data_IF_402500060416
#
_entry.id   IF_402500060416
#
_cell.length_a   1.000
_cell.length_b   1.000
_cell.length_c   1.000
_cell.angle_alpha   90.00
_cell.angle_beta   90.00
_cell.angle_gamma   90.00
#
_symmetry.space_group_name_H-M   'P 1'
#
loop_
_entity.id
_entity.type
_entity.pdbx_description
1 polymer ?
#
# COMPACT_ATOMS: atom_id res chain seq x y z
N UNK A 1 7.54 -6.05 1.55
CA UNK A 1 8.17 -5.60 0.23
C UNK A 1 8.51 -4.18 0.86
N UNK A 2 9.78 -3.93 0.48
CA UNK A 2 10.67 -2.51 0.83
C UNK A 2 12.19 -2.33 -0.47
N UNK A 3 12.38 -1.34 -0.43
CA UNK A 3 13.64 -1.51 -0.78
C UNK A 3 14.33 -1.29 0.68
N UNK A 4 15.54 -2.52 0.43
CA UNK A 4 16.15 -3.35 1.33
C UNK A 4 17.74 -3.11 1.26
N UNK A 5 18.37 -2.81 -0.05
CA UNK A 5 19.57 -2.45 -1.08
C UNK A 5 20.33 -3.96 -0.66
N UNK A 6 19.36 -4.41 -0.73
CA UNK A 6 20.14 -6.31 -0.72
C UNK A 6 20.05 -6.68 -2.07
N UNK A 7 21.41 -7.50 -2.10
CA UNK A 7 21.68 -8.08 -3.28
C UNK A 7 21.80 -9.41 -3.00
N UNK A 8 20.71 -10.35 -3.23
CA UNK A 8 20.28 -11.58 -2.64
C UNK A 8 21.71 -12.70 -3.30
N UNK A 9 21.47 -12.37 -4.92
CA UNK A 9 22.53 -12.67 -5.45
C UNK A 9 21.82 -14.43 -6.49
N UNK A 10 23.05 -14.97 -7.13
CA UNK A 10 22.05 -16.28 -7.35
C UNK A 10 22.25 -17.69 -6.65
N UNK A 11 23.93 -17.55 -5.89
CA UNK A 11 23.80 -18.76 -4.85
C UNK A 11 22.77 -18.58 -3.92
N UNK A 12 22.37 -19.65 -3.49
CA UNK A 12 21.58 -20.26 -2.48
C UNK A 12 22.06 -21.18 -1.08
N UNK A 13 23.35 -21.47 -1.30
CA UNK A 13 23.90 -22.61 -0.79
C UNK A 13 23.06 -21.93 0.81
N UNK A 14 22.54 -23.04 2.08
CA UNK A 14 22.37 -22.78 3.12
C UNK A 14 20.97 -22.00 3.04
N UNK A 15 20.16 -21.85 1.62
CA UNK A 15 19.16 -20.86 1.87
C UNK A 15 18.76 -21.54 1.18
N UNK A 16 18.33 -22.68 0.42
CA UNK A 16 17.42 -23.47 -0.40
C UNK A 16 16.02 -23.71 0.09
N UNK A 17 16.04 -23.13 1.24
CA UNK A 17 14.50 -23.35 1.55
C UNK A 17 13.48 -22.29 1.17
N UNK A 18 14.24 -21.32 1.18
CA UNK A 18 13.62 -19.40 0.49
C UNK A 18 13.83 -19.22 -0.22
N UNK A 19 14.69 -19.60 -0.81
CA UNK A 19 15.80 -18.87 -2.84
C UNK A 19 15.85 -20.25 -3.40
N UNK A 20 15.36 -19.82 -4.75
CA UNK A 20 16.08 -20.40 -5.94
C UNK A 20 17.36 -20.17 -6.68
N UNK A 21 18.10 -20.28 -7.70
CA UNK A 21 18.71 -19.92 -8.11
C UNK A 21 18.72 -18.88 -9.59
N UNK A 22 17.68 -18.40 -9.50
CA UNK A 22 17.05 -17.39 -10.35
C UNK A 22 17.30 -15.41 -9.39
N UNK A 23 17.75 -15.49 -8.71
CA UNK A 23 18.12 -14.35 -8.71
C UNK A 23 19.27 -13.37 -9.51
N UNK A 24 19.42 -12.25 -9.20
CA UNK A 24 20.71 -11.35 -10.28
C UNK A 24 21.86 -10.75 -9.17
N UNK A 25 22.62 -11.21 -10.15
CA UNK A 25 24.59 -10.65 -9.57
C UNK A 25 24.94 -11.78 -8.55
N UNK A 26 25.88 -11.02 -7.79
CA UNK A 26 26.41 -11.79 -6.38
C UNK A 26 26.12 -10.92 -5.15
N UNK A 27 25.84 -11.89 -3.97
CA UNK A 27 25.45 -11.41 -2.93
C UNK A 27 26.49 -10.30 -2.23
N UNK A 28 25.39 -9.31 -1.60
CA UNK A 28 26.31 -8.65 -1.00
C UNK A 28 26.22 -8.70 0.52
N UNK A 29 26.48 -7.45 1.56
CA UNK A 29 26.48 -7.72 2.88
C UNK A 29 25.30 -7.79 3.27
N UNK A 30 24.22 -6.88 2.95
CA UNK A 30 22.91 -6.64 3.09
C UNK A 30 22.02 -7.83 2.38
N UNK A 31 22.76 -8.43 1.71
CA UNK A 31 22.08 -9.62 0.92
C UNK A 31 22.10 -10.58 2.02
N UNK A 32 23.16 -11.17 2.58
CA UNK A 32 23.23 -11.85 3.45
C UNK A 32 22.64 -11.95 4.88
N UNK A 33 22.49 -10.66 5.67
CA UNK A 33 21.57 -10.30 6.28
C UNK A 33 20.30 -10.30 6.08
N UNK A 34 19.94 -10.24 5.08
CA UNK A 34 18.33 -10.22 4.13
C UNK A 34 17.73 -11.59 4.20
N UNK A 35 19.25 -12.65 3.58
CA UNK A 35 18.92 -14.12 3.38
C UNK A 35 18.39 -14.91 5.01
N UNK A 36 19.40 -14.28 5.81
CA UNK A 36 19.29 -14.96 7.32
C UNK A 36 17.81 -14.16 7.76
N UNK A 37 17.75 -13.12 7.77
CA UNK A 37 16.14 -12.59 7.90
C UNK A 37 14.81 -13.53 7.36
N UNK A 38 15.38 -13.80 6.17
CA UNK A 38 13.96 -14.39 5.58
C UNK A 38 13.97 -15.93 6.15
N UNK A 39 15.41 -16.67 6.20
CA UNK A 39 15.62 -18.03 7.16
C UNK A 39 14.81 -17.98 8.25
N UNK A 40 14.98 -17.20 9.17
CA UNK A 40 14.83 -17.33 10.35
C UNK A 40 13.57 -17.15 10.83
N UNK A 41 12.52 -16.26 9.71
CA UNK A 41 11.51 -15.80 9.94
C UNK A 41 10.21 -16.80 8.82
N UNK A 42 11.13 -17.77 8.16
CA UNK A 42 10.32 -18.58 6.75
C UNK A 42 9.58 -17.95 6.09
N UNK A 43 10.58 -16.97 5.05
CA UNK A 43 10.04 -16.15 4.42
C UNK A 43 10.75 -16.57 2.76
N UNK A 44 10.14 -16.97 2.03
CA UNK A 44 10.54 -16.48 0.58
C UNK A 44 10.42 -15.81 -0.33
N UNK A 45 12.03 -15.43 -0.68
CA UNK A 45 12.47 -14.45 -1.74
C UNK A 45 11.91 -14.36 -3.28
N UNK A 46 10.79 -13.97 -3.19
CA UNK A 46 10.05 -14.08 -4.77
C UNK A 46 10.49 -13.79 -5.85
N UNK A 47 11.82 -12.74 -5.92
CA UNK A 47 12.55 -12.25 -6.83
C UNK A 47 13.72 -13.24 -7.21
N UNK A 48 13.79 -14.70 -6.20
CA UNK A 48 14.53 -15.31 -6.79
C UNK A 48 14.11 -16.71 -7.27
N UNK A 49 12.39 -17.06 -6.83
CA UNK A 49 11.93 -18.40 -7.12
C UNK A 49 11.86 -18.46 -8.61
N UNK A 50 11.49 -17.83 -9.83
CA UNK A 50 10.86 -17.52 -10.93
C UNK A 50 12.45 -17.59 -12.01
N UNK A 51 12.07 -18.06 -12.75
CA UNK A 51 12.78 -17.96 -14.22
C UNK A 51 12.77 -16.85 -15.42
N UNK A 52 13.31 -15.64 -14.93
CA UNK A 52 13.12 -14.60 -15.66
C UNK A 52 14.39 -13.96 -16.76
N UNK A 53 13.98 -13.51 -17.77
CA UNK A 53 15.00 -12.56 -18.35
C UNK A 53 15.51 -11.43 -17.11
N UNK A 54 16.54 -10.78 -18.07
CA UNK A 54 17.35 -10.40 -16.52
C UNK A 54 16.63 -8.70 -16.43
N UNK A 55 15.83 -8.45 -17.88
CA UNK A 55 15.23 -7.19 -17.82
C UNK A 55 13.53 -7.39 -16.92
N UNK A 56 13.48 -8.33 -16.50
CA UNK A 56 12.14 -8.52 -15.44
C UNK A 56 13.20 -8.75 -14.10
N UNK A 57 13.91 -8.34 -13.77
CA UNK A 57 14.79 -8.98 -12.32
C UNK A 57 15.32 -7.45 -11.88
N UNK A 58 16.04 -6.73 -13.04
CA UNK A 58 16.54 -5.45 -12.47
C UNK A 58 15.54 -4.69 -11.33
N UNK A 59 15.46 -4.26 -10.57
CA UNK A 59 14.78 -3.02 -10.17
C UNK A 59 15.25 -2.07 -9.82
N UNK A 60 16.64 -1.54 -9.98
CA UNK A 60 17.16 -0.24 -9.61
C UNK A 60 18.07 -0.27 -11.20
N UNK A 61 18.20 1.07 -11.83
CA UNK A 61 19.18 1.29 -12.31
C UNK A 61 20.48 2.37 -11.95
N UNK A 62 21.28 2.76 -12.09
CA UNK A 62 21.84 3.95 -11.70
C UNK A 62 21.82 5.27 -13.00
N UNK A 63 22.01 6.26 -12.58
CA UNK A 63 22.36 7.33 -13.54
C UNK A 63 23.13 7.37 -14.70
N UNK A 64 24.30 6.25 -14.43
CA UNK A 64 25.57 5.82 -15.45
C UNK A 64 24.47 4.88 -16.37
N UNK A 65 23.15 4.31 -16.11
CA UNK A 65 23.08 3.14 -16.77
C UNK A 65 23.92 1.48 -17.01
N UNK A 66 25.05 2.09 -16.57
CA UNK A 66 26.29 0.81 -16.39
C UNK A 66 25.94 -0.74 -15.98
N UNK A 67 25.08 -0.55 -14.61
CA UNK A 67 24.78 -1.85 -13.89
C UNK A 67 23.62 -1.86 -13.28
N UNK A 68 22.77 -2.87 -13.32
CA UNK A 68 21.38 -3.13 -12.89
C UNK A 68 21.39 -3.99 -12.03
N UNK A 69 20.72 -3.66 -10.92
CA UNK A 69 20.49 -4.31 -9.51
C UNK A 69 19.71 -4.56 -9.25
N UNK A 70 19.30 -5.98 -8.19
CA UNK A 70 17.97 -6.72 -7.71
C UNK A 70 18.51 -5.82 -6.43
N UNK A 71 17.35 -5.12 -5.81
CA UNK A 71 17.44 -4.26 -4.36
C UNK A 71 15.80 -4.32 -3.92
N UNK A 72 15.00 -4.36 -4.65
CA UNK A 72 13.98 -4.38 -4.18
C UNK A 72 12.92 -5.58 -4.41
N UNK A 73 12.89 -6.44 -3.12
CA UNK A 73 12.22 -7.56 -3.05
C UNK A 73 10.60 -7.96 -2.48
N UNK A 74 10.14 -8.80 -2.57
CA UNK A 74 8.81 -9.26 -2.51
C UNK A 74 8.82 -10.19 -1.70
N UNK A 75 8.64 -10.81 -0.50
CA UNK A 75 9.18 -11.76 0.53
C UNK A 75 7.53 -12.41 0.80
N UNK A 76 7.04 -13.89 0.81
CA UNK A 76 6.05 -14.19 1.45
C UNK A 76 6.41 -15.03 2.52
N UNK A 77 5.52 -15.69 3.29
CA UNK A 77 5.95 -16.52 4.49
C UNK A 77 5.92 -18.16 3.44
N UNK A 78 6.80 -19.08 3.37
CA UNK A 78 6.66 -19.75 3.13
C UNK A 78 5.66 -20.79 3.03
N UNK A 79 4.58 -20.96 4.26
CA UNK A 79 3.46 -21.46 4.24
C UNK A 79 2.95 -21.18 2.96
N UNK A 80 3.01 -19.83 2.52
CA UNK A 80 2.45 -19.28 1.37
C UNK A 80 2.74 -19.79 0.04
N UNK A 81 4.00 -20.07 0.33
CA UNK A 81 4.90 -19.79 -1.13
C UNK A 81 4.11 -20.44 -2.58
N UNK A 82 3.27 -21.55 -2.48
CA UNK A 82 2.39 -21.63 -3.32
C UNK A 82 1.64 -20.73 -3.62
N UNK A 83 0.97 -19.62 -3.23
CA UNK A 83 0.14 -18.47 -3.97
C UNK A 83 0.58 -17.76 -4.70
N UNK A 84 2.26 -17.67 -4.42
CA UNK A 84 2.72 -16.76 -5.53
C UNK A 84 3.17 -17.40 -6.55
N UNK A 85 2.24 -16.82 -7.91
CA UNK A 85 2.34 -17.61 -9.33
C UNK A 85 3.86 -17.01 -9.98
N UNK A 86 4.24 -15.44 -9.51
CA UNK A 86 5.02 -14.77 -10.55
C UNK A 86 5.35 -13.34 -9.88
N UNK A 87 6.60 -13.28 -9.88
CA UNK A 87 7.42 -11.80 -9.25
C UNK A 87 8.43 -11.23 -10.28
N UNK A 88 7.94 -10.17 -10.42
CA UNK A 88 9.03 -9.83 -11.96
C UNK A 88 9.09 -8.28 -11.65
N UNK A 89 10.23 -7.28 -12.60
CA UNK A 89 10.01 -6.00 -12.41
C UNK A 89 9.24 -5.78 -13.49
N UNK A 90 8.36 -4.29 -13.65
CA UNK A 90 8.12 -4.19 -14.78
C UNK A 90 8.87 -2.25 -14.71
N UNK A 91 9.50 -3.04 -16.30
CA UNK A 91 10.52 -1.75 -16.95
C UNK A 91 9.91 -0.49 -17.96
N UNK A 92 8.66 -0.93 -18.46
CA UNK A 92 7.62 -0.55 -18.95
C UNK A 92 6.66 0.89 -18.56
N UNK A 93 6.82 0.64 -17.37
CA UNK A 93 6.08 1.86 -16.64
C UNK A 93 6.50 2.68 -15.99
N UNK A 94 6.37 4.34 -16.23
CA UNK A 94 6.86 5.14 -16.46
C UNK A 94 6.68 5.60 -14.54
N UNK A 95 7.18 5.86 -14.07
CA UNK A 95 6.80 6.21 -12.36
C UNK A 95 7.67 7.39 -12.12
N UNK A 96 8.64 8.18 -12.72
CA UNK A 96 9.59 9.26 -12.55
C UNK A 96 10.70 8.58 -11.72
N UNK A 97 11.04 7.46 -11.51
CA UNK A 97 11.92 6.98 -10.80
C UNK A 97 12.92 6.18 -11.09
N UNK A 98 14.30 6.38 -10.51
CA UNK A 98 15.42 5.39 -10.97
C UNK A 98 15.19 3.91 -10.13
N UNK A 99 14.42 3.62 -9.50
CA UNK A 99 13.60 2.21 -9.19
C UNK A 99 12.70 1.97 -10.69
N UNK A 100 12.34 0.78 -10.40
CA UNK A 100 11.79 -0.16 -11.23
C UNK A 100 10.14 -0.67 -10.73
N UNK A 101 9.20 -0.80 -10.81
CA UNK A 101 8.04 -1.22 -10.17
C UNK A 101 8.24 -3.20 -10.16
N UNK A 102 8.09 -3.27 -8.73
CA UNK A 102 8.45 -4.81 -8.72
C UNK A 102 6.80 -5.10 -8.37
N UNK A 103 6.58 -6.26 -8.60
CA UNK A 103 4.87 -6.61 -8.54
C UNK A 103 5.22 -7.94 -8.54
N UNK A 104 4.14 -9.14 -8.09
CA UNK A 104 3.72 -9.54 -7.39
C UNK A 104 2.33 -10.27 -7.75
N UNK A 105 2.50 -11.85 -8.38
CA UNK A 105 1.01 -12.14 -9.02
C UNK A 105 0.10 -12.90 -7.67
N UNK A 106 -0.54 -13.00 -7.49
CA UNK A 106 -0.98 -13.96 -5.86
C UNK A 106 -2.19 -14.50 -6.31
N UNK A 107 -2.00 -16.18 -6.18
CA UNK A 107 -3.33 -16.32 -6.00
C UNK A 107 -3.75 -16.73 -4.92
N UNK A 108 -4.58 -16.18 -4.18
CA UNK A 108 -5.11 -16.21 -2.91
C UNK A 108 -6.35 -17.16 -2.65
N UNK A 109 -6.84 -17.91 -1.75
CA UNK A 109 -8.46 -18.30 -1.76
C UNK A 109 -8.43 -17.87 -0.18
N UNK A 110 -8.92 -16.22 -0.41
CA UNK A 110 -9.92 -15.89 1.17
C UNK A 110 -10.62 -16.12 1.94
N UNK A 111 -11.07 -16.67 3.03
CA UNK A 111 -11.87 -16.84 3.83
C UNK A 111 -12.64 -15.68 4.02
N UNK A 112 -13.71 -15.31 3.73
CA UNK A 112 -14.64 -13.85 3.96
C UNK A 112 -14.52 -14.33 5.87
N UNK A 113 -14.04 -13.22 6.88
CA UNK A 113 -14.65 -13.13 7.93
C UNK A 113 -15.27 -12.21 7.94
N UNK A 114 -16.75 -12.41 8.36
CA UNK A 114 -17.58 -11.60 8.96
C UNK A 114 -17.04 -11.07 10.22
N UNK A 115 -16.85 -9.91 9.97
CA UNK A 115 -16.74 -8.68 11.47
C UNK A 115 -18.32 -8.77 11.65
N UNK A 116 -19.12 -9.62 12.46
CA UNK A 116 -20.01 -9.05 12.92
C UNK A 116 -19.90 -7.84 13.93
N UNK A 117 -20.82 -7.05 13.05
CA UNK A 117 -20.85 -5.70 13.45
C UNK A 117 -20.01 -4.39 13.20
N UNK A 118 -20.03 -4.50 12.06
CA UNK A 118 -19.91 -3.32 11.52
C UNK A 118 -20.96 -2.63 11.31
N UNK A 119 -21.98 -1.59 11.88
CA UNK A 119 -22.87 -0.72 12.29
C UNK A 119 -22.70 -0.95 10.61
N UNK A 120 -24.19 -1.34 9.99
CA UNK A 120 -24.41 -0.92 8.33
C UNK A 120 -23.92 0.89 8.71
N UNK A 121 -23.68 0.70 7.11
CA UNK A 121 -22.97 2.39 6.75
C UNK A 121 -23.97 3.15 6.37
N UNK A 122 -24.56 3.82 7.56
CA UNK A 122 -25.32 4.53 7.81
C UNK A 122 -25.47 5.68 6.41
N UNK A 123 -26.21 5.66 5.35
CA UNK A 123 -26.30 6.04 4.35
C UNK A 123 -26.84 7.15 4.33
N UNK A 124 -26.28 8.81 4.23
CA UNK A 124 -27.37 9.53 4.03
C UNK A 124 -28.13 9.83 3.16
N UNK A 125 -28.96 10.64 3.14
CA UNK A 125 -29.98 10.36 1.96
C UNK A 125 -29.31 11.86 0.78
N UNK A 126 -28.34 11.30 0.16
CA UNK A 126 -27.85 11.97 -0.74
C UNK A 126 -28.66 12.27 -2.06
N UNK A 127 -30.32 12.09 -2.32
CA UNK A 127 -31.51 12.39 -3.17
C UNK A 127 -31.73 13.75 -2.63
N UNK A 128 -31.93 14.37 -0.99
CA UNK A 128 -32.17 15.74 -1.29
C UNK A 128 -31.58 16.60 -1.28
N UNK A 129 -29.99 16.22 -1.99
CA UNK A 129 -29.48 17.61 -2.48
C UNK A 129 -30.22 17.98 -4.34
N UNK A 130 -30.90 16.83 -5.01
CA UNK A 130 -31.97 17.34 -6.10
C UNK A 130 -32.47 18.08 -5.71
N UNK A 131 -32.94 18.58 -4.77
CA UNK A 131 -34.18 19.77 -4.41
C UNK A 131 -33.22 20.92 -4.35
N UNK A 132 -33.38 22.20 -5.05
CA UNK A 132 -32.77 23.27 -4.68
C UNK A 132 -32.94 23.76 -3.46
N UNK A 133 -33.98 23.71 -2.54
CA UNK A 133 -34.00 24.40 -1.40
C UNK A 133 -33.06 23.48 -0.27
N UNK A 134 -33.07 22.70 -0.37
CA UNK A 134 -32.82 21.50 0.32
C UNK A 134 -30.99 21.42 0.53
N UNK A 135 -30.43 21.73 -1.19
CA UNK A 135 -28.98 21.84 -1.36
C UNK A 135 -28.53 23.37 -1.15
N UNK A 136 -29.51 24.77 -0.74
CA UNK A 136 -29.32 25.90 -0.38
C UNK A 136 -29.25 25.37 1.17
N UNK A 137 -29.90 25.12 1.78
CA UNK A 137 -29.83 25.32 3.21
C UNK A 137 -28.72 24.06 3.49
N UNK A 138 -28.44 23.26 2.79
CA UNK A 138 -26.52 22.64 2.74
C UNK A 138 -25.56 22.99 3.00
N UNK A 139 -25.45 24.04 1.83
CA UNK A 139 -24.51 24.67 1.42
C UNK A 139 -24.19 26.37 2.75
N UNK A 140 -25.64 26.75 3.34
CA UNK A 140 -25.70 27.51 4.32
C UNK A 140 -24.68 26.68 5.62
N UNK A 141 -25.74 25.72 5.93
CA UNK A 141 -25.21 24.76 7.25
C UNK A 141 -23.82 24.40 7.11
N UNK A 142 -23.38 24.22 6.00
CA UNK A 142 -22.01 23.47 5.55
C UNK A 142 -20.55 24.89 6.23
N UNK A 143 -21.68 25.74 5.57
CA UNK A 143 -20.35 27.25 5.32
C UNK A 143 -20.14 27.77 7.01
N UNK A 144 -21.44 27.98 7.53
CA UNK A 144 -22.00 27.76 9.54
C UNK A 144 -20.54 27.36 9.94
N UNK A 145 -20.60 25.91 9.68
CA UNK A 145 -20.17 24.88 10.59
C UNK A 145 -18.09 25.02 10.38
N UNK A 146 -18.17 24.77 9.24
CA UNK A 146 -16.89 25.95 8.91
C UNK A 146 -16.38 26.81 9.47
N UNK A 147 -16.89 28.05 9.45
CA UNK A 147 -16.66 28.92 10.18
C UNK A 147 -16.48 28.99 11.45
N UNK A 148 -17.67 28.24 11.93
CA UNK A 148 -17.61 27.88 13.76
C UNK A 148 -15.73 26.81 13.69
N UNK A 149 -15.91 26.06 12.97
CA UNK A 149 -14.70 25.39 12.81
C UNK A 149 -13.51 25.86 12.99
N UNK A 150 -13.22 26.95 11.74
CA UNK A 150 -12.31 27.52 11.58
C UNK A 150 -11.79 28.76 12.65
N UNK A 151 -12.98 29.30 13.48
CA UNK A 151 -12.55 30.36 14.47
C UNK A 151 -12.39 29.51 15.90
N UNK A 152 -12.65 28.03 15.87
CA UNK A 152 -11.91 27.16 17.17
C UNK A 152 -10.53 26.99 16.89
N UNK A 153 -10.28 26.53 15.38
CA UNK A 153 -8.66 26.40 15.16
C UNK A 153 -7.74 27.90 15.59
N UNK A 154 -8.32 28.67 15.58
CA UNK A 154 -7.83 29.94 15.91
C UNK A 154 -7.16 30.14 17.03
N UNK A 155 -8.21 30.06 18.16
CA UNK A 155 -7.95 29.99 19.39
C UNK A 155 -7.25 28.45 20.12
N UNK A 156 -7.33 27.26 19.85
CA UNK A 156 -6.31 26.09 20.35
C UNK A 156 -5.39 26.30 19.17
N UNK A 157 -4.49 25.65 19.68
CA UNK A 157 -3.34 25.01 19.09
C UNK A 157 -3.68 23.64 19.41
N UNK A 158 -3.96 23.26 17.97
CA UNK A 158 -4.72 21.69 17.60
C UNK A 158 -3.48 20.71 16.69
N UNK A 159 -3.72 19.47 17.17
CA UNK A 159 -2.83 18.80 16.57
C UNK A 159 -3.53 18.13 15.01
N UNK A 160 -2.58 17.64 14.15
CA UNK A 160 -3.23 17.54 12.50
C UNK A 160 -4.33 16.12 12.90
N UNK A 161 -4.46 15.50 13.27
CA UNK A 161 -5.45 14.63 13.74
C UNK A 161 -6.80 15.21 14.25
N UNK A 162 -6.34 16.22 15.41
CA UNK A 162 -7.62 17.07 15.70
C UNK A 162 -8.39 17.44 14.52
N UNK A 163 -7.46 18.32 13.92
CA UNK A 163 -8.23 19.07 12.62
C UNK A 163 -8.85 18.13 11.94
N UNK A 164 -8.42 16.98 11.14
CA UNK A 164 -9.04 15.85 10.32
C UNK A 164 -10.24 15.82 11.45
N UNK A 165 -10.09 15.33 12.49
CA UNK A 165 -11.45 15.14 13.21
C UNK A 165 -12.88 15.94 13.15
N UNK A 166 -12.34 17.51 13.54
CA UNK A 166 -13.12 18.48 13.50
C UNK A 166 -13.57 18.72 12.01
N UNK A 167 -12.52 18.46 10.75
CA UNK A 167 -13.81 18.76 9.21
C UNK A 167 -14.48 17.81 9.38
N UNK A 168 -14.42 15.98 9.39
CA UNK A 168 -15.30 14.96 9.67
C UNK A 168 -16.17 15.33 10.64
N UNK A 169 -16.46 15.83 11.64
CA UNK A 169 -17.76 15.91 12.73
C UNK A 169 -18.04 17.10 11.55
N UNK A 170 -17.80 18.44 11.09
CA UNK A 170 -18.94 19.39 10.46
C UNK A 170 -19.37 18.47 9.41
N UNK A 171 -18.55 18.25 8.44
CA UNK A 171 -19.25 17.10 7.26
C UNK A 171 -20.42 16.67 7.58
N UNK A 172 -20.17 15.59 8.61
CA UNK A 172 -21.28 14.41 9.20
C UNK A 172 -22.30 15.05 9.66
N UNK A 173 -22.22 16.04 10.94
CA UNK A 173 -22.97 16.46 11.51
C UNK A 173 -23.78 17.12 10.95
N UNK A 174 -23.62 18.25 9.41
CA UNK A 174 -24.76 19.26 8.37
C UNK A 174 -25.56 18.01 7.46
N UNK A 175 -24.41 16.84 7.24
CA UNK A 175 -25.09 15.87 6.53
C UNK A 175 -26.25 14.86 7.29
N UNK A 176 -26.34 15.23 8.62
CA UNK A 176 -27.58 14.19 9.50
C UNK A 176 -28.28 14.95 9.50
N UNK A 177 -28.57 16.21 10.03
CA UNK A 177 -28.97 17.71 10.18
C UNK A 177 -29.87 17.73 8.97
N UNK A 178 -29.11 17.84 7.61
CA UNK A 178 -29.83 18.61 6.64
C UNK A 178 -30.43 16.96 5.87
N UNK A 179 -29.80 16.04 5.54
CA UNK A 179 -30.06 15.14 4.67
C UNK A 179 -30.79 14.19 5.07
N UNK A 180 -30.40 14.18 6.68
CA UNK A 180 -31.00 12.76 7.14
C UNK A 180 -30.20 11.69 6.95
N UNK A 181 -30.47 10.11 6.98
CA UNK A 181 -30.53 9.12 6.74
C UNK A 181 -31.33 8.03 6.10
N UNK A 182 -30.47 7.36 4.96
CA UNK A 182 -31.35 6.30 4.34
C UNK A 182 -32.94 5.48 5.16
N UNK A 183 -33.70 4.92 4.72
CA UNK A 183 -34.46 4.50 5.78
C UNK A 183 -34.17 2.88 5.22
#
# INVERSE_FOLDING_TARGET
MRDLNAKVGIDNTGYEDIMVRYGLGERNENGERFANLCSFNKLVTGGTIFPHKRIHKTTWIPPDHTTENQIDHICINKKFRRTMEDVRSKRGDDIDSDHYLVVANLKLKLKKNWTSGQTALQRFNTAFLRDTDRLNEFKIALNNGFQALHDLLKEEETTMEDNWKGIKEAITSTCQEVLGLNK
#
